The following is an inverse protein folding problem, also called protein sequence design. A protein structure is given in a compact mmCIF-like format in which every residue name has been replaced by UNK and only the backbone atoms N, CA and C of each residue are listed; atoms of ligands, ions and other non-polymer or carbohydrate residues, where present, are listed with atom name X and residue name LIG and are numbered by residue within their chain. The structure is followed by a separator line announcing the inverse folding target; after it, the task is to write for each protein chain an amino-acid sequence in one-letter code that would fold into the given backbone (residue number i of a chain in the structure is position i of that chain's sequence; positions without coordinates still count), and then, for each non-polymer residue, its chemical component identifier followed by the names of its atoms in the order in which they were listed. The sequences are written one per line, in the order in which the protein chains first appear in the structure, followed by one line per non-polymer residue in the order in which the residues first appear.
data_IF_344998537362
#
_entry.id   IF_344998537362
#
_cell.length_a   1.000
_cell.length_b   1.000
_cell.length_c   1.000
_cell.angle_alpha   90.00
_cell.angle_beta   90.00
_cell.angle_gamma   90.00
#
_symmetry.space_group_name_H-M   'P 1'
#
loop_
_entity.id
_entity.type
_entity.pdbx_description
1 polymer ?
#
# COMPACT_ATOMS: atom_id res chain seq x y z
N UNK A 1 39.60 5.99 7.06
CA UNK A 1 40.10 6.33 8.52
C UNK A 1 39.90 5.49 9.44
N UNK A 2 41.32 4.39 10.00
CA UNK A 2 41.55 3.79 10.56
C UNK A 2 41.92 4.86 12.21
N UNK A 3 41.10 4.25 13.12
CA UNK A 3 41.10 4.91 14.37
C UNK A 3 42.41 3.95 15.12
N UNK A 4 43.46 4.83 15.00
CA UNK A 4 44.65 4.52 15.62
C UNK A 4 44.62 4.86 17.69
N UNK A 5 44.48 4.15 18.11
CA UNK A 5 45.13 4.68 19.94
C UNK A 5 46.01 4.95 19.62
N UNK A 6 46.62 6.04 20.56
CA UNK A 6 47.14 6.01 21.53
C UNK A 6 46.90 6.47 22.97
N UNK A 7 48.32 5.94 23.60
CA UNK A 7 48.27 6.19 24.97
C UNK A 7 49.11 7.32 25.89
N UNK A 8 48.28 7.73 26.12
CA UNK A 8 48.24 9.63 27.12
C UNK A 8 48.48 8.99 28.33
N UNK A 9 49.98 9.08 29.10
CA UNK A 9 50.45 8.80 29.99
C UNK A 9 50.07 10.20 30.91
N UNK A 10 49.61 9.53 31.62
CA UNK A 10 48.82 10.90 32.65
C UNK A 10 49.75 10.75 34.51
N UNK A 11 50.34 11.42 34.93
CA UNK A 11 51.32 11.48 36.01
C UNK A 11 50.65 10.70 37.08
N UNK A 12 50.27 9.34 36.82
CA UNK A 12 49.76 8.53 38.06
C UNK A 12 49.62 6.93 37.50
N UNK A 13 50.52 6.25 36.45
CA UNK A 13 50.36 5.06 36.13
C UNK A 13 48.82 4.79 35.32
N UNK A 14 47.60 5.18 35.19
CA UNK A 14 46.60 4.52 34.89
C UNK A 14 46.52 4.61 33.37
N UNK A 15 46.76 3.11 32.63
CA UNK A 15 46.61 3.27 31.27
C UNK A 15 44.91 3.48 31.00
N UNK A 16 44.33 4.70 30.67
CA UNK A 16 43.38 4.70 29.96
C UNK A 16 43.43 4.91 28.64
N UNK A 17 42.22 4.05 28.15
CA UNK A 17 41.83 3.15 26.62
C UNK A 17 41.14 4.67 26.15
N UNK A 18 41.80 5.26 25.43
CA UNK A 18 41.03 6.65 24.10
C UNK A 18 40.77 6.36 23.03
N UNK A 19 38.91 6.61 22.78
CA UNK A 19 39.04 6.50 21.18
C UNK A 19 38.99 7.99 20.74
N UNK A 20 39.84 8.12 19.83
CA UNK A 20 39.98 9.64 19.00
C UNK A 20 38.55 10.49 18.98
N UNK A 21 37.20 10.02 18.60
CA UNK A 21 36.22 10.13 18.48
C UNK A 21 35.13 10.21 19.57
N UNK A 22 35.53 9.88 20.81
CA UNK A 22 34.31 9.52 21.91
C UNK A 22 35.25 9.24 23.22
N UNK A 23 36.37 9.93 23.48
CA UNK A 23 37.28 9.97 24.38
C UNK A 23 37.33 9.01 25.59
N UNK A 24 37.67 8.89 26.86
CA UNK A 24 38.45 7.60 27.13
C UNK A 24 36.76 6.43 27.21
N UNK A 25 37.26 5.67 27.26
CA UNK A 25 36.50 4.12 27.48
C UNK A 25 37.32 3.11 28.60
N UNK A 26 35.93 3.11 29.21
CA UNK A 26 36.10 1.96 30.10
C UNK A 26 36.20 0.50 29.54
N UNK A 27 36.41 -0.59 30.14
CA UNK A 27 36.58 -2.17 30.11
C UNK A 27 35.40 -2.21 29.06
N UNK A 28 33.89 -2.18 29.58
CA UNK A 28 32.31 -2.14 28.66
C UNK A 28 32.30 -1.77 28.19
N UNK A 29 33.04 -0.56 27.24
CA UNK A 29 33.30 0.15 26.31
C UNK A 29 34.09 0.25 25.09
N UNK A 30 34.54 -0.93 25.30
CA UNK A 30 35.89 -1.79 24.24
C UNK A 30 35.58 -2.82 23.81
N UNK A 31 36.18 -3.39 22.47
CA UNK A 31 36.53 -4.75 22.23
C UNK A 31 37.42 -4.99 21.49
N UNK A 32 38.27 -6.27 22.21
CA UNK A 32 39.41 -6.34 21.46
C UNK A 32 39.31 -7.17 20.13
N UNK A 33 39.94 -6.68 19.07
CA UNK A 33 39.70 -7.28 17.91
C UNK A 33 40.83 -7.46 16.83
N UNK A 34 40.97 -8.88 16.27
CA UNK A 34 42.61 -9.68 15.33
C UNK A 34 42.17 -8.18 14.34
N UNK A 35 43.60 -7.84 14.27
CA UNK A 35 43.88 -7.44 12.70
C UNK A 35 44.73 -8.30 11.97
N UNK A 36 44.25 -9.02 10.94
CA UNK A 36 45.26 -9.78 10.01
C UNK A 36 46.09 -8.67 9.03
N UNK A 37 45.82 -7.27 8.93
CA UNK A 37 46.75 -6.33 8.24
C UNK A 37 47.93 -6.06 9.19
N UNK A 38 47.86 -6.03 10.27
CA UNK A 38 48.96 -5.71 11.40
C UNK A 38 49.51 -6.38 12.33
N UNK A 39 48.82 -8.24 12.18
CA UNK A 39 49.35 -9.05 12.98
C UNK A 39 49.43 -8.90 14.29
N UNK A 40 48.44 -8.27 14.87
CA UNK A 40 48.36 -7.41 16.23
C UNK A 40 47.17 -7.41 16.63
N UNK A 41 46.70 -7.67 17.97
CA UNK A 41 45.04 -7.36 18.49
C UNK A 41 45.20 -5.31 19.24
N UNK A 42 43.95 -4.71 18.54
CA UNK A 42 43.97 -3.90 18.83
C UNK A 42 42.33 -3.81 19.55
N UNK A 43 42.09 -2.86 20.62
CA UNK A 43 40.70 -2.22 21.02
C UNK A 43 40.09 -1.07 20.28
N UNK A 44 38.58 -0.97 19.69
CA UNK A 44 37.88 -0.08 19.31
C UNK A 44 36.68 -0.19 20.36
N UNK A 45 36.16 1.30 20.18
CA UNK A 45 35.46 1.53 20.69
C UNK A 45 33.85 1.09 19.98
N UNK A 46 32.98 0.48 20.88
CA UNK A 46 31.65 -0.23 20.13
C UNK A 46 30.77 0.23 19.43
N UNK A 47 30.73 1.94 19.84
CA UNK A 47 30.47 2.62 18.59
C UNK A 47 31.02 3.11 17.26
N UNK A 48 31.97 2.82 17.33
CA UNK A 48 33.23 2.94 16.01
C UNK A 48 32.99 1.52 15.15
N UNK A 49 32.57 0.37 15.95
CA UNK A 49 32.29 -0.81 15.53
C UNK A 49 31.21 -1.23 14.85
N UNK A 50 30.25 -0.53 15.60
CA UNK A 50 28.49 -0.75 15.06
C UNK A 50 28.45 0.38 13.93
N UNK A 51 29.23 1.68 13.65
CA UNK A 51 29.35 2.27 12.75
C UNK A 51 30.13 1.90 11.43
N UNK A 52 31.04 1.05 11.95
CA UNK A 52 32.06 0.45 10.59
C UNK A 52 30.92 -0.54 9.91
N UNK A 53 30.32 -1.46 10.69
CA UNK A 53 29.76 -2.45 10.57
C UNK A 53 28.52 -2.52 9.83
N UNK A 54 27.76 -1.11 10.22
CA UNK A 54 26.80 -0.77 9.54
C UNK A 54 27.34 -0.22 7.68
N UNK A 55 28.55 0.20 7.70
CA UNK A 55 28.95 0.79 6.55
C UNK A 55 29.33 -0.08 5.81
N UNK A 56 29.51 -1.27 6.25
CA UNK A 56 29.46 -2.23 5.58
C UNK A 56 28.68 -2.84 5.08
N UNK A 57 27.73 -3.06 6.31
CA UNK A 57 26.47 -3.84 5.80
C UNK A 57 25.84 -2.70 4.43
N UNK A 58 25.90 -1.71 4.44
CA UNK A 58 25.34 -0.60 3.32
C UNK A 58 25.74 -1.32 1.97
N UNK A 59 27.30 -1.06 2.21
CA UNK A 59 27.84 -1.45 1.12
C UNK A 59 27.32 -2.93 0.30
N UNK A 60 26.97 -3.89 1.44
CA UNK A 60 26.58 -5.38 0.70
C UNK A 60 25.66 -5.48 0.48
N UNK A 61 24.50 -4.70 1.07
CA UNK A 61 23.21 -3.98 0.45
C UNK A 61 23.22 -3.52 -0.67
N UNK A 62 24.08 -2.44 -1.05
CA UNK A 62 23.96 -1.73 -2.50
C UNK A 62 24.98 -3.00 -3.60
N UNK A 63 25.67 -3.72 -2.93
CA UNK A 63 26.05 -4.73 -4.17
C UNK A 63 24.69 -5.79 -4.38
N UNK A 64 24.38 -6.34 -2.90
CA UNK A 64 23.00 -7.28 -3.52
C UNK A 64 21.57 -6.38 -4.68
N UNK A 65 21.41 -5.14 -3.55
CA UNK A 65 19.98 -4.59 -4.54
C UNK A 65 20.71 -4.42 -6.08
N UNK A 66 21.69 -4.09 -6.63
CA UNK A 66 22.48 -3.57 -7.49
C UNK A 66 22.55 -4.97 -8.70
N UNK A 67 22.99 -6.35 -7.50
CA UNK A 67 22.67 -7.54 -8.12
C UNK A 67 20.70 -8.15 -9.23
N UNK A 68 20.51 -7.80 -7.63
CA UNK A 68 19.06 -8.16 -8.04
C UNK A 68 17.91 -7.33 -9.19
N UNK A 69 18.40 -6.13 -8.93
CA UNK A 69 18.21 -5.25 -9.77
C UNK A 69 18.27 -5.74 -11.49
N UNK A 70 19.50 -5.92 -11.20
CA UNK A 70 20.16 -6.99 -13.27
C UNK A 70 19.39 -7.69 -13.04
N UNK A 71 19.41 -8.74 -12.48
CA UNK A 71 18.90 -10.59 -12.42
C UNK A 71 17.39 -10.32 -12.01
N UNK A 72 16.39 -8.97 -11.97
CA UNK A 72 14.94 -9.40 -11.55
C UNK A 72 14.35 -10.17 -12.70
N UNK A 73 14.46 -9.92 -13.30
CA UNK A 73 13.63 -10.57 -14.65
C UNK A 73 13.93 -11.98 -14.56
N UNK A 74 14.72 -12.55 -14.80
CA UNK A 74 15.87 -13.71 -14.67
C UNK A 74 14.98 -14.29 -13.18
N UNK A 75 15.31 -13.80 -11.61
CA UNK A 75 14.82 -14.37 -10.94
C UNK A 75 13.43 -14.15 -10.66
N UNK A 76 12.60 -13.08 -10.93
CA UNK A 76 10.98 -13.38 -11.43
C UNK A 76 10.69 -14.76 -12.05
N UNK A 77 11.09 -14.99 -13.26
CA UNK A 77 11.12 -16.06 -14.13
C UNK A 77 11.58 -17.58 -13.03
N UNK A 78 12.08 -17.75 -12.99
CA UNK A 78 12.85 -18.75 -12.44
C UNK A 78 12.35 -18.88 -11.06
N UNK A 79 11.32 -18.06 -10.05
CA UNK A 79 10.71 -18.04 -9.05
C UNK A 79 8.68 -18.49 -10.04
N UNK A 80 8.79 -18.01 -10.83
CA UNK A 80 7.76 -18.13 -11.74
C UNK A 80 7.14 -19.68 -12.19
N UNK A 81 8.40 -20.12 -12.79
CA UNK A 81 8.80 -21.94 -13.28
C UNK A 81 8.96 -22.77 -12.32
N UNK A 82 9.36 -22.21 -10.90
CA UNK A 82 9.36 -22.96 -9.94
C UNK A 82 7.91 -23.12 -9.04
N UNK A 83 7.25 -22.20 -9.29
CA UNK A 83 5.68 -21.98 -8.70
C UNK A 83 4.99 -22.65 -9.49
N UNK A 84 5.19 -22.87 -10.61
CA UNK A 84 4.41 -23.70 -11.67
C UNK A 84 4.97 -25.15 -11.67
N UNK A 85 5.75 -25.58 -11.64
CA UNK A 85 6.67 -27.01 -11.62
C UNK A 85 6.00 -27.44 -9.66
N UNK A 86 5.82 -26.50 -8.85
CA UNK A 86 4.96 -26.98 -7.31
C UNK A 86 4.17 -26.98 -6.89
N UNK A 87 2.87 -26.66 -7.93
CA UNK A 87 2.06 -26.39 -7.74
C UNK A 87 1.26 -27.14 -6.65
N UNK A 88 0.60 -28.22 -6.93
CA UNK A 88 0.41 -29.15 -5.79
C UNK A 88 1.47 -29.40 -4.64
N UNK A 89 2.71 -29.29 -4.67
CA UNK A 89 3.12 -29.43 -3.73
C UNK A 89 2.76 -27.78 -2.46
N UNK A 90 2.75 -26.53 -3.27
CA UNK A 90 1.99 -25.62 -2.51
C UNK A 90 0.81 -25.72 -1.87
N UNK A 91 -0.09 -26.49 -2.76
CA UNK A 91 -1.51 -26.95 -2.31
C UNK A 91 -1.56 -27.55 -1.18
N UNK A 92 -0.59 -28.98 -1.35
CA UNK A 92 -0.76 -29.65 -0.39
C UNK A 92 0.14 -28.91 1.32
N UNK A 93 0.82 -28.15 1.10
CA UNK A 93 2.24 -27.62 2.16
C UNK A 93 0.77 -26.64 2.71
N UNK A 94 0.18 -26.04 1.78
CA UNK A 94 -0.55 -24.91 2.58
C UNK A 94 -1.96 -25.34 3.55
N UNK A 95 -2.23 -26.59 2.85
CA UNK A 95 -3.14 -27.51 3.45
C UNK A 95 -3.17 -27.87 4.52
N UNK A 96 -1.77 -28.52 4.89
CA UNK A 96 -0.94 -29.60 6.18
C UNK A 96 -0.83 -27.80 7.07
N UNK A 97 -0.58 -27.01 6.45
CA UNK A 97 -0.08 -25.43 7.33
C UNK A 97 -1.30 -24.35 7.73
N UNK A 98 -2.62 -24.76 7.22
CA UNK A 98 -3.37 -24.16 7.04
C UNK A 98 -3.92 -23.39 8.54
N UNK A 99 -3.66 -23.98 9.72
CA UNK A 99 -3.92 -23.00 11.43
C UNK A 99 -2.63 -22.26 11.55
N UNK A 100 -1.49 -22.78 10.49
CA UNK A 100 -0.49 -21.62 10.97
C UNK A 100 -0.29 -20.80 10.38
N UNK A 101 -0.48 -20.65 9.01
CA UNK A 101 -0.78 -19.53 8.29
C UNK A 101 -1.58 -18.66 8.50
N UNK A 102 -3.02 -19.31 9.13
CA UNK A 102 -4.11 -18.12 9.76
C UNK A 102 -3.80 -17.33 10.93
N UNK A 103 -2.66 -18.09 11.96
CA UNK A 103 -2.22 -17.43 13.03
C UNK A 103 -1.06 -16.07 12.74
N UNK A 104 -0.19 -16.75 11.46
CA UNK A 104 0.46 -15.83 11.00
C UNK A 104 0.04 -14.62 10.55
N UNK A 105 -1.49 -14.78 9.53
CA UNK A 105 -2.46 -13.77 8.83
C UNK A 105 -2.51 -12.70 9.81
N UNK A 106 -3.29 -13.34 10.86
CA UNK A 106 -4.04 -12.81 12.28
C UNK A 106 -3.16 -11.51 13.32
N UNK A 107 -1.65 -12.21 13.52
CA UNK A 107 -0.54 -11.47 13.85
C UNK A 107 -0.21 -10.66 12.90
N UNK A 108 -0.21 -10.66 11.88
CA UNK A 108 0.16 -9.41 10.61
C UNK A 108 -1.24 -8.55 10.57
N UNK A 109 -2.58 -8.90 10.90
CA UNK A 109 -3.48 -7.62 10.89
C UNK A 109 -3.64 -6.68 11.68
N UNK A 110 -3.10 -7.50 13.29
CA UNK A 110 -3.26 -6.32 14.33
C UNK A 110 -2.28 -5.65 14.66
N UNK A 111 -0.88 -5.71 13.80
CA UNK A 111 -0.37 -4.74 13.50
C UNK A 111 -0.20 -3.25 12.75
N UNK A 112 0.27 -2.43 13.23
CA UNK A 112 0.21 -1.15 12.73
C UNK A 112 0.88 -0.78 11.63
N UNK A 113 0.31 -0.23 10.57
CA UNK A 113 0.59 0.17 9.22
C UNK A 113 1.44 0.99 8.90
N UNK A 114 2.05 0.58 8.24
CA UNK A 114 3.55 1.32 7.41
C UNK A 114 3.38 2.08 6.52
N UNK A 115 3.99 3.44 6.99
CA UNK A 115 3.51 5.02 6.14
C UNK A 115 4.21 4.41 4.58
N UNK A 116 5.18 3.75 4.70
CA UNK A 116 5.60 3.26 3.04
C UNK A 116 4.65 2.31 2.35
N UNK A 117 4.28 1.62 3.23
CA UNK A 117 3.34 0.59 2.54
C UNK A 117 2.35 1.17 2.14
N UNK A 118 1.73 2.11 2.13
CA UNK A 118 0.32 2.14 2.69
C UNK A 118 -0.22 3.72 1.95
N UNK A 119 0.24 4.74 2.15
CA UNK A 119 0.31 6.20 2.27
C UNK A 119 0.11 6.75 0.36
N UNK A 120 0.62 6.15 -0.27
CA UNK A 120 0.12 6.33 -1.74
C UNK A 120 -1.18 5.86 -2.10
N UNK A 121 -1.61 4.93 -1.66
CA UNK A 121 -2.59 4.19 -2.18
C UNK A 121 -3.92 5.00 -1.49
N UNK A 122 -3.86 5.66 -0.61
CA UNK A 122 -4.87 6.36 0.47
C UNK A 122 -4.65 7.73 0.58
N UNK A 123 -3.57 8.13 0.18
CA UNK A 123 -3.32 9.50 0.83
C UNK A 123 -4.15 10.85 0.17
N UNK A 124 -4.59 10.61 -1.06
CA UNK A 124 -5.90 11.59 -2.26
C UNK A 124 -7.31 11.25 -1.87
N UNK A 125 -7.71 10.57 -1.07
CA UNK A 125 -8.99 10.60 -0.14
C UNK A 125 -8.64 10.59 1.37
N UNK A 126 -7.66 10.41 2.27
CA UNK A 126 -7.29 10.04 3.44
C UNK A 126 -6.16 11.58 4.31
N UNK A 127 -6.23 11.93 5.56
CA UNK A 127 -5.43 12.72 5.58
C UNK A 127 -4.50 11.85 6.67
N UNK A 128 -3.35 11.40 5.89
CA UNK A 128 -2.20 10.85 6.31
C UNK A 128 -0.89 11.29 6.64
N UNK A 129 -0.06 10.88 7.39
CA UNK A 129 0.88 11.12 8.01
C UNK A 129 2.40 10.08 8.41
N UNK A 130 3.16 10.34 8.80
CA UNK A 130 3.79 10.08 9.27
C UNK A 130 4.01 9.98 10.82
N UNK A 131 3.84 9.17 11.80
CA UNK A 131 4.01 8.73 13.25
C UNK A 131 5.02 9.71 13.62
N UNK A 132 4.58 10.22 14.95
CA UNK A 132 5.93 11.54 15.57
C UNK A 132 6.75 10.79 16.46
N UNK A 133 6.17 9.67 16.75
CA UNK A 133 7.44 9.05 17.50
C UNK A 133 7.73 7.49 17.21
N UNK A 134 7.38 7.12 15.94
CA UNK A 134 7.86 6.33 15.05
C UNK A 134 7.86 6.46 13.71
N UNK A 135 8.48 7.37 12.35
CA UNK A 135 7.99 7.33 11.41
C UNK A 135 7.78 6.99 10.15
N UNK A 136 7.79 5.64 10.68
CA UNK A 136 7.64 4.13 9.89
C UNK A 136 6.44 4.19 9.85
N UNK A 137 5.54 3.98 10.60
CA UNK A 137 4.06 4.10 11.27
C UNK A 137 3.32 5.12 10.01
N UNK A 138 1.92 4.55 9.57
CA UNK A 138 1.00 5.74 9.17
C UNK A 138 0.20 5.89 10.14
N UNK A 139 -0.12 6.85 10.56
CA UNK A 139 -1.00 8.04 11.49
C UNK A 139 -2.21 8.42 9.87
N UNK A 140 -3.45 8.13 10.65
CA UNK A 140 -4.28 8.83 9.89
C UNK A 140 -5.42 9.38 10.68
N UNK A 141 -6.11 10.34 10.25
CA UNK A 141 -7.28 10.89 11.41
C UNK A 141 -8.55 10.18 11.55
N UNK A 142 -8.67 10.34 12.91
CA UNK A 142 -10.60 9.70 13.03
C UNK A 142 -11.48 10.55 11.92
N UNK A 143 -12.54 9.81 11.69
CA UNK A 143 -13.13 10.44 10.76
C UNK A 143 -14.79 11.01 12.02
N UNK A 144 -14.74 10.59 12.85
CA UNK A 144 -15.49 10.79 14.31
C UNK A 144 -15.21 12.25 13.95
N UNK A 145 -16.36 13.04 13.66
CA UNK A 145 -16.14 14.79 13.54
C UNK A 145 -15.71 15.65 14.80
N UNK A 146 -16.18 14.75 15.94
CA UNK A 146 -16.13 15.48 17.44
C UNK A 146 -14.64 15.18 18.08
N UNK A 147 -14.07 13.98 17.42
CA UNK A 147 -12.78 13.03 17.82
C UNK A 147 -11.44 13.99 17.01
N UNK A 148 -11.59 14.02 15.72
CA UNK A 148 -10.43 13.59 14.94
C UNK A 148 -8.91 13.52 15.22
N UNK A 149 -8.61 12.92 16.26
CA UNK A 149 -7.46 12.44 16.48
C UNK A 149 -6.50 12.18 15.76
N UNK A 150 -5.18 11.89 15.52
CA UNK A 150 -4.26 11.15 14.78
C UNK A 150 -4.40 10.34 15.61
N UNK A 151 -4.23 8.84 14.77
CA UNK A 151 -3.84 7.71 15.13
C UNK A 151 -3.07 6.51 14.68
N UNK A 152 -2.64 5.59 14.76
CA UNK A 152 -2.14 4.49 13.45
C UNK A 152 -3.08 4.06 13.99
N UNK A 153 -3.95 3.34 12.48
CA UNK A 153 -4.30 1.86 12.10
C UNK A 153 -3.96 0.55 11.79
N UNK A 154 -4.28 -0.24 12.25
CA UNK A 154 -3.70 -1.69 12.16
C UNK A 154 -3.66 -1.98 10.36
N UNK A 155 -2.84 -3.30 10.00
CA UNK A 155 -2.78 -3.67 8.71
C UNK A 155 -4.51 -4.12 8.44
N UNK A 156 -5.21 -4.44 9.07
CA UNK A 156 -6.91 -4.84 8.48
C UNK A 156 -7.62 -3.35 8.55
N UNK A 157 -7.26 -2.60 9.01
CA UNK A 157 -8.15 -0.81 8.87
C UNK A 157 -7.87 -0.64 7.22
N UNK A 158 -6.46 -0.77 7.58
CA UNK A 158 -6.46 -0.17 6.34
C UNK A 158 -6.23 -0.91 4.89
N UNK A 159 -6.44 -2.24 4.80
CA UNK A 159 -7.17 -2.85 4.04
C UNK A 159 -8.73 -3.20 3.73
N UNK A 160 -9.14 -2.81 4.64
CA UNK A 160 -10.58 -2.83 4.87
C UNK A 160 -11.43 -1.43 4.21
N UNK A 161 -10.10 -0.60 4.48
CA UNK A 161 -10.49 0.95 3.42
C UNK A 161 -10.33 0.96 2.39
N UNK A 162 -9.39 0.62 1.91
CA UNK A 162 -8.63 0.36 0.47
C UNK A 162 -9.65 -0.75 -0.20
N UNK A 163 -9.75 -2.43 0.58
CA UNK A 163 -10.99 -3.06 -0.31
C UNK A 163 -12.31 -2.56 -0.18
N UNK A 164 -12.38 -0.87 0.21
CA UNK A 164 -14.22 -0.24 0.37
C UNK A 164 -14.39 0.55 -0.51
N UNK A 165 -12.49 1.01 -1.22
CA UNK A 165 -12.58 1.69 -2.08
C UNK A 165 -12.41 1.41 -3.61
N UNK A 166 -11.83 0.33 -3.58
CA UNK A 166 -11.92 -0.55 -5.01
C UNK A 166 -12.66 -1.56 -5.24
N UNK A 167 -13.23 -1.71 -4.59
CA UNK A 167 -13.90 -3.21 -4.47
C UNK A 167 -15.74 -2.71 -4.62
N UNK A 168 -16.37 -3.14 -5.66
CA UNK A 168 -17.86 -3.09 -5.37
C UNK A 168 -18.28 -3.47 -4.07
N UNK A 169 -17.66 -3.88 -2.70
CA UNK A 169 -18.44 -3.94 -1.51
C UNK A 169 -19.27 -2.82 -1.18
N UNK A 170 -20.41 -3.58 -0.71
CA UNK A 170 -21.65 -3.14 -0.18
C UNK A 170 -21.30 -2.35 1.37
N UNK A 171 -20.25 -2.29 1.77
CA UNK A 171 -20.07 -2.00 2.76
C UNK A 171 -19.10 0.03 3.46
N UNK A 172 -19.42 0.89 3.79
CA UNK A 172 -18.67 1.81 3.99
C UNK A 172 -17.52 1.11 4.87
N UNK A 173 -15.95 1.56 4.92
CA UNK A 173 -15.03 1.25 5.95
C UNK A 173 -14.41 2.47 5.88
N UNK A 174 -14.55 3.38 7.33
CA UNK A 174 -13.23 4.74 7.55
C UNK A 174 -12.69 4.36 8.75
N UNK A 175 -12.10 5.25 8.95
CA UNK A 175 -11.05 5.14 9.93
C UNK A 175 -11.39 5.58 11.18
N UNK A 176 -11.44 4.96 12.71
CA UNK A 176 -11.41 5.48 13.33
C UNK A 176 -10.81 4.72 14.46
N UNK A 177 -10.19 5.66 15.40
CA UNK A 177 -9.35 5.25 16.72
C UNK A 177 -9.88 4.50 17.53
N UNK A 178 -11.39 4.14 18.04
CA UNK A 178 -11.81 3.16 18.83
C UNK A 178 -13.35 2.76 18.36
N UNK A 179 -13.92 2.15 18.73
CA UNK A 179 -15.25 1.26 18.67
C UNK A 179 -16.05 2.46 19.16
N UNK A 180 -15.81 3.38 20.53
CA UNK A 180 -16.51 4.53 20.38
C UNK A 180 -16.88 5.29 19.48
N UNK A 181 -16.08 6.15 18.94
CA UNK A 181 -15.96 6.79 17.95
C UNK A 181 -16.43 5.94 16.47
N UNK A 182 -16.45 5.09 16.16
CA UNK A 182 -16.96 4.11 15.23
C UNK A 182 -18.28 4.53 15.55
N UNK A 183 -19.16 4.04 16.50
CA UNK A 183 -20.13 3.61 16.80
C UNK A 183 -21.55 5.46 16.72
N UNK A 184 -20.37 6.27 17.50
CA UNK A 184 -20.99 7.51 17.59
C UNK A 184 -20.79 8.39 16.08
N UNK A 185 -20.52 7.73 15.21
CA UNK A 185 -20.10 8.61 13.88
C UNK A 185 -21.39 8.80 13.12
N UNK A 186 -22.24 9.34 12.89
CA UNK A 186 -23.06 9.73 11.92
C UNK A 186 -23.22 9.36 10.74
N UNK A 187 -21.91 9.02 10.36
CA UNK A 187 -21.52 8.41 8.88
C UNK A 187 -21.61 7.04 9.07
N UNK A 188 -21.19 6.18 9.99
CA UNK A 188 -20.56 4.66 10.40
C UNK A 188 -22.40 4.04 9.90
N UNK A 189 -22.72 3.24 9.24
CA UNK A 189 -23.68 2.19 8.93
C UNK A 189 -24.74 2.88 7.87
N UNK A 190 -24.22 4.33 7.82
CA UNK A 190 -25.44 4.88 7.04
C UNK A 190 -24.83 3.92 5.29
N UNK A 191 -25.60 4.00 4.72
CA UNK A 191 -26.23 3.57 3.45
C UNK A 191 -25.93 4.75 2.80
N UNK A 192 -24.68 4.19 1.43
CA UNK A 192 -24.24 5.08 0.40
C UNK A 192 -25.31 5.67 -0.13
N UNK A 193 -26.64 5.42 -0.15
CA UNK A 193 -27.84 5.71 -0.99
C UNK A 193 -28.69 6.80 -0.03
N UNK A 194 -29.50 7.79 -0.41
CA UNK A 194 -30.60 8.59 0.40
C UNK A 194 -31.34 7.46 0.67
N UNK A 195 -32.09 7.55 1.99
CA UNK A 195 -33.36 6.98 2.14
C UNK A 195 -34.73 7.33 1.43
N UNK A 196 -35.16 6.14 0.74
CA UNK A 196 -35.77 6.14 -0.55
C UNK A 196 -35.09 6.04 -1.87
N UNK A 197 -34.09 6.44 -2.04
CA UNK A 197 -33.08 5.93 -3.61
C UNK A 197 -32.82 4.63 -3.22
N UNK A 198 -33.39 3.55 -4.13
CA UNK A 198 -32.88 2.18 -3.64
C UNK A 198 -31.30 2.45 -4.85
N UNK A 199 -30.43 0.90 -3.82
CA UNK A 199 -29.02 1.68 -4.29
C UNK A 199 -28.80 0.48 -5.84
N UNK A 200 -30.04 -0.14 -6.49
CA UNK A 200 -30.38 0.27 -7.94
C UNK A 200 -30.38 1.31 -8.63
N UNK A 201 -29.36 1.62 -9.61
CA UNK A 201 -29.47 2.70 -10.23
C UNK A 201 -30.97 2.61 -10.69
N UNK A 202 -31.87 3.96 -11.15
CA UNK A 202 -32.91 3.71 -11.51
C UNK A 202 -32.89 2.97 -12.79
N UNK A 203 -33.57 1.38 -12.47
CA UNK A 203 -33.09 0.57 -13.58
C UNK A 203 -34.58 1.22 -14.44
N UNK A 204 -33.95 2.19 -14.98
CA UNK A 204 -35.10 2.35 -16.41
C UNK A 204 -34.77 1.08 -17.32
N UNK A 205 -36.51 0.46 -17.21
CA UNK A 205 -36.72 -0.76 -17.87
C UNK A 205 -35.49 -0.64 -19.32
N UNK A 206 -35.86 0.24 -19.69
CA UNK A 206 -34.84 0.23 -21.61
C UNK A 206 -33.43 0.37 -21.28
N UNK A 207 -32.60 0.45 -19.70
CA UNK A 207 -30.76 0.35 -20.13
C UNK A 207 -30.92 -1.19 -20.66
N UNK A 208 -31.37 -1.95 -20.56
CA UNK A 208 -30.94 -3.52 -21.17
C UNK A 208 -31.52 -3.50 -22.52
N UNK A 209 -32.32 -2.58 -22.72
CA UNK A 209 -32.63 -2.34 -24.36
C UNK A 209 -32.06 -2.01 -25.22
N UNK A 210 -31.51 -0.55 -24.64
CA UNK A 210 -30.14 0.49 -25.05
C UNK A 210 -28.91 -0.16 -25.44
N UNK A 211 -28.31 -1.12 -24.13
CA UNK A 211 -27.37 -1.51 -24.22
C UNK A 211 -27.31 -2.30 -25.39
N UNK A 212 -28.46 -3.12 -25.48
CA UNK A 212 -28.97 -4.40 -26.78
C UNK A 212 -28.40 -3.14 -27.92
N UNK A 213 -29.32 -2.55 -28.03
CA UNK A 213 -29.48 -1.48 -29.47
C UNK A 213 -28.09 -1.56 -29.79
N UNK A 214 -27.35 -0.93 -29.02
CA UNK A 214 -25.52 -0.04 -29.16
C UNK A 214 -24.84 -1.18 -29.58
N UNK A 215 -24.96 -2.28 -28.87
CA UNK A 215 -24.29 -3.70 -29.17
C UNK A 215 -24.75 -4.13 -30.71
N UNK A 216 -25.91 -4.10 -31.42
CA UNK A 216 -26.27 -4.36 -32.12
C UNK A 216 -26.09 -3.51 -33.55
N UNK A 217 -25.94 -2.22 -33.03
CA UNK A 217 -25.46 -1.12 -34.25
C UNK A 217 -23.88 -1.22 -34.42
N UNK A 218 -23.02 -2.17 -33.48
CA UNK A 218 -21.93 -1.88 -33.44
C UNK A 218 -21.32 -3.39 -34.12
N UNK A 219 -22.53 -4.23 -34.67
CA UNK A 219 -21.87 -5.47 -34.38
C UNK A 219 -21.50 -6.34 -33.48
N UNK A 220 -21.26 -6.03 -32.16
CA UNK A 220 -20.81 -6.53 -31.44
C UNK A 220 -19.12 -6.05 -31.17
N UNK A 221 -18.57 -5.47 -31.75
CA UNK A 221 -17.79 -5.36 -32.26
C UNK A 221 -16.89 -4.47 -31.27
N UNK A 222 -15.96 -4.66 -30.36
CA UNK A 222 -15.14 -3.48 -29.74
C UNK A 222 -14.97 -2.09 -30.78
N UNK A 223 -14.90 -1.32 -31.13
CA UNK A 223 -14.88 0.52 -31.43
C UNK A 223 -13.44 0.68 -31.27
N UNK A 224 -12.60 0.36 -30.07
CA UNK A 224 -11.65 0.81 -29.85
C UNK A 224 -10.18 -0.35 -30.49
N UNK A 225 -10.50 -1.28 -30.70
CA UNK A 225 -9.44 -2.73 -30.70
C UNK A 225 -10.15 -3.89 -31.47
N UNK A 226 -11.98 -4.11 -32.23
CA UNK A 226 -12.00 -4.71 -32.75
C UNK A 226 -12.26 -6.35 -32.03
N UNK A 227 -12.01 -6.40 -30.75
CA UNK A 227 -12.24 -7.25 -29.75
C UNK A 227 -13.55 -7.94 -29.80
N UNK A 228 -14.46 -9.10 -29.97
CA UNK A 228 -15.55 -9.81 -30.19
C UNK A 228 -15.70 -10.23 -28.75
N UNK A 229 -14.53 -10.41 -27.55
CA UNK A 229 -15.12 -10.91 -26.03
C UNK A 229 -15.04 -10.14 -24.78
N UNK A 230 -16.27 -10.51 -24.45
CA UNK A 230 -16.68 -10.01 -22.66
C UNK A 230 -17.35 -8.52 -23.35
N UNK A 231 -18.03 -8.24 -23.97
CA UNK A 231 -18.42 -6.90 -24.83
C UNK A 231 -19.48 -6.29 -23.87
N UNK A 232 -19.63 -4.72 -23.66
CA UNK A 232 -20.35 -4.24 -23.05
C UNK A 232 -20.66 -2.72 -23.79
N UNK A 233 -21.96 -2.54 -23.49
CA UNK A 233 -22.05 -0.54 -23.52
C UNK A 233 -21.19 0.25 -23.06
N UNK A 234 -21.18 1.46 -23.15
CA UNK A 234 -20.33 2.78 -22.38
C UNK A 234 -21.35 3.83 -22.90
N UNK A 235 -21.19 4.57 -21.88
CA UNK A 235 -21.98 5.93 -22.22
C UNK A 235 -20.90 6.55 -22.43
N UNK A 236 -21.11 7.58 -23.36
CA UNK A 236 -19.65 8.21 -24.05
C UNK A 236 -19.82 9.43 -22.89
N UNK A 237 -21.18 10.00 -22.67
CA UNK A 237 -21.50 11.13 -21.99
C UNK A 237 -21.40 10.11 -20.31
N UNK A 238 -21.35 11.14 -19.24
CA UNK A 238 -22.11 10.36 -17.47
C UNK A 238 -23.50 10.72 -17.89
N UNK A 239 -23.82 9.14 -17.10
CA UNK A 239 -25.65 9.64 -17.15
C UNK A 239 -25.59 10.78 -16.01
N UNK A 240 -24.77 11.44 -15.25
CA UNK A 240 -25.36 12.25 -14.09
C UNK A 240 -25.67 13.66 -14.91
N UNK A 241 -24.45 13.78 -15.92
CA UNK A 241 -23.97 15.17 -17.08
C UNK A 241 -25.16 15.01 -18.20
N UNK A 242 -25.57 14.07 -18.24
CA UNK A 242 -26.54 13.73 -19.74
C UNK A 242 -27.51 12.80 -19.53
N UNK A 243 -29.24 13.81 -18.39
CA UNK A 243 -29.70 12.73 -17.99
C UNK A 243 -30.53 11.96 -18.86
N UNK A 244 -31.04 13.67 -19.68
CA UNK A 244 -31.83 12.91 -20.43
C UNK A 244 -31.77 12.44 -22.91
N UNK A 245 -30.57 12.73 -22.96
CA UNK A 245 -30.40 12.39 -23.47
C UNK A 245 -29.29 10.85 -23.44
N UNK A 246 -29.11 10.50 -22.27
CA UNK A 246 -29.41 9.14 -21.82
C UNK A 246 -29.48 7.70 -22.60
N UNK A 247 -30.55 8.02 -23.16
CA UNK A 247 -31.02 6.84 -23.64
C UNK A 247 -31.21 7.14 -25.10
N UNK A 248 -29.95 7.73 -26.06
CA UNK A 248 -29.80 7.88 -26.94
C UNK A 248 -28.85 6.79 -27.44
N UNK A 249 -28.62 5.95 -28.54
CA UNK A 249 -28.07 5.19 -28.81
C UNK A 249 -26.50 5.50 -29.65
N UNK A 250 -26.90 6.77 -29.99
CA UNK A 250 -25.85 7.79 -30.51
C UNK A 250 -24.45 8.15 -28.80
N UNK A 251 -24.90 8.35 -28.35
CA UNK A 251 -24.05 8.73 -27.40
C UNK A 251 -23.69 7.51 -26.23
N UNK A 252 -23.82 5.99 -27.11
CA UNK A 252 -23.15 4.74 -26.66
C UNK A 252 -22.10 4.40 -27.68
N UNK A 253 -21.32 3.65 -26.81
CA UNK A 253 -20.16 3.03 -27.45
C UNK A 253 -20.15 1.66 -27.44
N UNK A 254 -19.60 0.70 -27.96
CA UNK A 254 -19.45 -1.23 -27.78
C UNK A 254 -18.10 -0.89 -27.41
N UNK A 255 -17.71 -1.69 -26.14
CA UNK A 255 -16.19 -1.80 -25.61
C UNK A 255 -15.67 -2.95 -25.09
N UNK A 256 -14.60 -3.57 -25.56
CA UNK A 256 -14.73 -4.74 -24.47
C UNK A 256 -14.02 -4.38 -23.07
N UNK A 257 -14.34 -5.55 -22.24
CA UNK A 257 -14.03 -4.64 -20.93
C UNK A 257 -12.46 -4.36 -20.13
N UNK A 258 -11.46 -4.82 -21.18
CA UNK A 258 -9.80 -3.97 -21.07
C UNK A 258 -10.02 -2.36 -21.73
N UNK A 259 -10.60 -2.10 -22.66
CA UNK A 259 -11.02 -0.72 -23.58
C UNK A 259 -11.98 -0.17 -22.39
N UNK A 260 -13.35 -0.32 -21.80
CA UNK A 260 -13.76 -0.24 -21.02
C UNK A 260 -12.98 0.66 -19.71
N UNK A 261 -12.40 -0.09 -18.91
CA UNK A 261 -12.04 0.00 -18.10
C UNK A 261 -10.48 1.37 -17.85
N UNK A 262 -9.89 0.91 -19.47
CA UNK A 262 -8.83 2.64 -19.76
C UNK A 262 -9.91 3.88 -19.68
N UNK A 263 -11.16 3.39 -20.62
CA UNK A 263 -12.01 4.70 -20.63
C UNK A 263 -12.44 5.40 -19.18
N UNK A 264 -12.52 4.50 -17.73
CA UNK A 264 -13.01 5.30 -16.63
C UNK A 264 -11.54 5.52 -16.00
N UNK A 265 -9.98 5.65 -16.88
CA UNK A 265 -9.49 5.89 -16.02
C UNK A 265 -8.89 7.67 -16.53
N UNK A 266 -9.68 7.60 -18.00
CA UNK A 266 -9.73 9.19 -18.27
C UNK A 266 -10.14 10.37 -17.52
N UNK A 267 -9.82 11.31 -17.36
CA UNK A 267 -10.81 12.51 -16.65
C UNK A 267 -12.01 12.84 -17.36
N UNK A 268 -13.07 12.91 -16.89
CA UNK A 268 -14.83 13.13 -17.11
C UNK A 268 -15.69 12.12 -17.03
N UNK A 269 -14.74 10.32 -17.08
CA UNK A 269 -15.40 8.79 -17.18
C UNK A 269 -15.17 8.45 -15.74
N UNK A 270 -14.57 8.84 -15.13
CA UNK A 270 -13.94 7.93 -13.90
C UNK A 270 -15.08 7.78 -12.78
N UNK A 271 -15.27 6.86 -12.46
CA UNK A 271 -16.09 6.42 -11.07
C UNK A 271 -15.95 7.72 -10.27
N UNK A 272 -15.11 8.04 -9.90
CA UNK A 272 -15.06 9.07 -8.93
C UNK A 272 -15.32 10.62 -9.43
N UNK A 273 -15.74 10.56 -10.74
CA UNK A 273 -16.29 11.86 -11.30
C UNK A 273 -17.76 11.60 -11.36
N UNK A 274 -18.32 10.26 -10.87
CA UNK A 274 -19.85 10.22 -10.66
C UNK A 274 -19.86 9.64 -8.92
N UNK A 275 -19.07 9.81 -8.49
CA UNK A 275 -19.21 10.10 -7.20
C UNK A 275 -19.37 11.50 -6.48
N UNK A 276 -20.18 11.24 -4.88
CA UNK A 276 -20.72 12.27 -4.05
C UNK A 276 -20.01 13.25 -4.05
N UNK A 277 -19.03 13.89 -4.56
CA UNK A 277 -18.08 15.01 -4.91
C UNK A 277 -19.00 15.94 -5.66
N UNK A 278 -18.95 15.50 -7.32
CA UNK A 278 -20.08 16.36 -7.91
C UNK A 278 -21.56 16.49 -7.22
N UNK A 279 -22.18 15.99 -6.09
CA UNK A 279 -23.16 16.37 -5.48
C UNK A 279 -23.11 17.00 -4.17
N UNK A 280 -21.85 17.73 -3.97
CA UNK A 280 -21.31 18.56 -2.74
C UNK A 280 -20.90 19.40 -2.88
N UNK A 281 -20.50 20.22 -4.21
CA UNK A 281 -20.09 21.12 -4.81
C UNK A 281 -21.16 22.74 -5.07
N UNK A 282 -22.24 22.00 -5.19
CA UNK A 282 -23.82 23.08 -5.00
C UNK A 282 -23.99 23.47 -4.02
N UNK A 283 -23.36 24.21 -2.94
CA UNK A 283 -24.07 25.05 -2.02
C UNK A 283 -22.85 26.38 -2.16
#
# INVERSE_FOLDING_TARGET
MVCLYYTKFIPMGVIVKVCKKHGPLTEEKCYKEWSKLKDKYYYRCIKCRKKYNRGRWDKVLAIRKKYYYKHKEEELEMSRIWRENNKEWIVNWNKKNKEKIKIQQKSWYIRNALYKTYNDKISWCEETRRDTENERLLQVRCTESSCRKWFSPTNLQVKNRIDALYNDNTYECRFYCSDICKKTCSIFKKSKHKEGLSPHPIRRSSQNEWAELVKERDDYICQICGSTKKIVAHHIESLFENPLESADIDIGITLCRKCHLKVHKEIGCRTVDLTIKSLCEEK
#
